data_IF_211780908336
#
_entry.id   IF_211780908336
#
_cell.length_a   1.000
_cell.length_b   1.000
_cell.length_c   1.000
_cell.angle_alpha   90.00
_cell.angle_beta   90.00
_cell.angle_gamma   90.00
#
_symmetry.space_group_name_H-M   'P 1'
#
loop_
_entity.id
_entity.type
_entity.pdbx_description
1 polymer ?
#
# COMPACT_ATOMS: atom_id res chain seq x y z
N UNK A 1 0.51 -17.22 -7.26
CA UNK A 1 0.48 -15.81 -6.50
C UNK A 1 0.94 -14.58 -7.98
N UNK A 2 0.20 -13.21 -7.47
CA UNK A 2 -0.14 -12.57 -8.33
C UNK A 2 0.19 -11.35 -7.49
N UNK A 3 1.42 -10.10 -7.71
CA UNK A 3 1.62 -9.57 -6.73
C UNK A 3 1.90 -8.06 -7.95
N UNK A 4 1.39 -6.83 -7.80
CA UNK A 4 1.50 -5.49 -8.93
C UNK A 4 1.94 -4.62 -7.46
N UNK A 5 3.21 -4.03 -7.97
CA UNK A 5 3.63 -2.46 -7.40
C UNK A 5 3.17 -1.54 -8.18
N UNK A 6 2.13 -0.76 -7.74
CA UNK A 6 1.60 0.41 -9.00
C UNK A 6 2.21 1.41 -8.97
N UNK A 7 3.84 1.20 -8.62
CA UNK A 7 4.65 2.81 -8.95
C UNK A 7 5.55 1.83 -9.96
N UNK A 8 5.32 0.50 -10.50
CA UNK A 8 6.17 -0.05 -11.71
C UNK A 8 5.80 0.51 -13.01
N UNK A 9 4.51 0.99 -13.25
CA UNK A 9 3.88 1.26 -14.42
C UNK A 9 3.97 2.78 -14.55
N UNK A 10 5.59 3.90 -15.17
CA UNK A 10 5.45 4.98 -15.12
C UNK A 10 4.54 5.97 -16.01
N UNK A 11 4.32 5.03 -17.01
CA UNK A 11 2.94 5.78 -18.37
C UNK A 11 2.13 6.06 -17.63
N UNK A 12 1.44 5.09 -17.21
CA UNK A 12 0.44 5.36 -16.33
C UNK A 12 0.29 6.51 -14.90
N UNK A 13 1.34 6.31 -14.24
CA UNK A 13 1.32 7.18 -13.15
C UNK A 13 1.49 9.00 -13.81
N UNK A 14 2.35 9.23 -14.93
CA UNK A 14 2.25 9.40 -15.64
C UNK A 14 1.19 10.79 -16.09
N UNK A 15 0.62 9.48 -16.88
CA UNK A 15 -1.45 9.87 -17.58
C UNK A 15 -1.90 10.44 -16.78
N UNK A 16 -2.28 9.30 -15.62
CA UNK A 16 -3.58 9.72 -14.68
C UNK A 16 -2.96 10.89 -14.02
N UNK A 17 -1.51 11.49 -13.07
CA UNK A 17 -1.67 12.67 -12.93
C UNK A 17 -1.17 13.42 -13.43
N UNK A 18 -0.89 13.62 -14.73
CA UNK A 18 -1.51 14.94 -15.87
C UNK A 18 -2.59 15.01 -16.39
N UNK A 19 -3.55 14.13 -16.41
CA UNK A 19 -4.66 14.03 -17.37
C UNK A 19 -6.26 14.42 -15.95
N UNK A 20 -5.84 14.00 -14.75
CA UNK A 20 -6.71 14.10 -13.59
C UNK A 20 -5.92 14.79 -12.57
N UNK A 21 -5.22 14.10 -11.53
CA UNK A 21 -4.46 14.43 -10.43
C UNK A 21 -3.29 13.35 -9.86
N UNK A 22 -2.24 13.94 -9.11
CA UNK A 22 -1.88 13.03 -8.35
C UNK A 22 -2.25 11.99 -7.43
N UNK A 23 -3.09 12.78 -6.86
CA UNK A 23 -4.50 12.44 -5.87
C UNK A 23 -4.79 11.08 -6.64
N UNK A 24 -5.29 10.68 -7.73
CA UNK A 24 -5.66 10.00 -8.43
C UNK A 24 -4.95 8.68 -8.70
N UNK A 25 -3.67 8.33 -9.13
CA UNK A 25 -2.88 7.84 -10.03
C UNK A 25 -2.94 6.52 -9.52
N UNK A 26 -2.93 6.38 -8.35
CA UNK A 26 -3.49 4.65 -7.44
C UNK A 26 -4.48 4.21 -7.77
N UNK A 27 -5.45 5.27 -7.62
CA UNK A 27 -6.86 4.68 -7.52
C UNK A 27 -7.38 4.43 -8.57
N UNK A 28 -6.83 4.98 -10.01
CA UNK A 28 -7.46 4.54 -11.20
C UNK A 28 -6.78 3.62 -11.62
N UNK A 29 -5.36 3.10 -11.58
CA UNK A 29 -5.23 1.95 -11.46
C UNK A 29 -5.49 0.50 -10.88
N UNK A 30 -6.03 1.08 -9.45
CA UNK A 30 -6.64 -0.41 -8.56
C UNK A 30 -8.14 -0.63 -9.58
N UNK A 31 -8.58 0.65 -10.27
CA UNK A 31 -10.00 0.34 -11.08
C UNK A 31 -10.13 -1.18 -11.65
N UNK A 32 -8.78 -0.86 -12.51
CA UNK A 32 -8.80 -2.04 -13.39
C UNK A 32 -8.17 -3.56 -12.84
N UNK A 33 -7.41 -3.46 -11.37
CA UNK A 33 -7.18 -4.47 -11.15
C UNK A 33 -7.65 -5.23 -9.92
N UNK A 34 -8.23 -4.43 -9.09
CA UNK A 34 -8.77 -4.61 -7.81
C UNK A 34 -9.93 -5.51 -7.82
N UNK A 35 -10.26 -6.77 -7.25
CA UNK A 35 -11.43 -7.91 -6.99
C UNK A 35 -11.57 -7.90 -5.30
N UNK A 36 -12.96 -8.08 -5.36
CA UNK A 36 -12.94 -8.84 -3.91
C UNK A 36 -12.36 -9.65 -3.30
N UNK A 37 -11.25 -9.31 -2.12
CA UNK A 37 -10.79 -10.84 -1.46
C UNK A 37 -9.65 -10.53 -1.80
N UNK A 38 -8.89 -9.51 -2.53
CA UNK A 38 -7.44 -9.21 -3.05
C UNK A 38 -6.97 -8.28 -1.53
N UNK A 39 -5.81 -8.19 -1.53
CA UNK A 39 -4.81 -7.69 -0.33
C UNK A 39 -4.34 -6.43 -1.11
N UNK A 40 -4.61 -5.22 -0.62
CA UNK A 40 -3.91 -3.75 -0.92
C UNK A 40 -2.95 -3.13 0.37
N UNK A 41 -1.60 -3.40 -0.06
CA UNK A 41 -1.00 -2.98 1.08
C UNK A 41 -0.72 -1.54 0.88
N UNK A 42 -0.67 -0.47 1.82
CA UNK A 42 -0.81 0.69 1.31
C UNK A 42 0.17 1.62 2.13
N UNK A 43 1.11 2.01 1.78
CA UNK A 43 2.69 2.46 2.69
C UNK A 43 2.89 3.99 2.48
N UNK A 44 2.74 4.94 3.89
CA UNK A 44 2.17 6.18 3.69
C UNK A 44 3.17 6.65 5.28
N UNK A 45 4.43 6.88 5.25
CA UNK A 45 4.77 7.35 6.60
C UNK A 45 3.95 8.47 7.43
N UNK A 46 3.82 9.37 6.63
CA UNK A 46 2.93 10.72 7.40
C UNK A 46 1.30 9.98 7.34
N UNK A 47 1.34 9.10 6.77
CA UNK A 47 -0.41 8.52 7.24
C UNK A 47 -1.50 9.13 6.20
N UNK A 48 -1.58 10.55 5.51
CA UNK A 48 -1.41 11.51 5.01
C UNK A 48 -1.75 11.90 3.75
N UNK A 49 -0.92 11.35 2.65
CA UNK A 49 -0.55 10.92 1.49
C UNK A 49 -2.20 10.81 0.73
N UNK A 50 -2.83 11.91 -0.17
CA UNK A 50 -4.16 11.52 -0.59
C UNK A 50 -4.19 10.95 -1.65
N UNK A 51 -3.18 10.31 -2.05
CA UNK A 51 -3.23 9.32 -3.71
C UNK A 51 -3.08 7.78 -2.76
N UNK A 52 -2.70 7.77 -1.69
CA UNK A 52 -2.88 6.57 -0.81
C UNK A 52 -4.44 6.30 -0.05
N UNK A 53 -4.70 7.36 0.54
CA UNK A 53 -5.82 7.32 1.03
C UNK A 53 -7.15 7.04 -0.25
N UNK A 54 -6.97 7.67 -1.31
CA UNK A 54 -7.95 7.32 -2.22
C UNK A 54 -8.09 5.96 -3.00
N UNK A 55 -6.91 5.25 -2.98
CA UNK A 55 -6.31 3.92 -3.32
C UNK A 55 -7.24 2.87 -2.05
N UNK A 56 -7.12 3.24 -0.79
CA UNK A 56 -7.39 2.61 0.00
C UNK A 56 -8.79 3.04 0.26
N UNK A 57 -9.80 4.02 0.04
CA UNK A 57 -10.99 4.06 0.11
C UNK A 57 -11.79 3.44 -1.14
N UNK A 58 -10.95 3.22 -2.27
CA UNK A 58 -11.49 2.56 -3.35
C UNK A 58 -11.07 0.74 -2.91
N UNK A 59 -10.45 0.49 -2.37
CA UNK A 59 -10.12 -0.93 -1.85
C UNK A 59 -11.15 -1.56 -1.20
N UNK A 60 -11.43 -0.90 -0.32
CA UNK A 60 -12.71 -0.72 1.00
C UNK A 60 -14.01 -0.92 -0.09
N UNK A 61 -14.09 -0.13 -0.80
CA UNK A 61 -15.35 0.05 -1.70
C UNK A 61 -15.55 -1.13 -2.12
N UNK A 62 -14.37 -2.08 -2.37
CA UNK A 62 -15.08 -3.36 -3.46
C UNK A 62 -14.48 -4.80 -2.58
N UNK A 63 -14.42 -4.37 -1.47
CA UNK A 63 -13.68 -5.52 -0.47
C UNK A 63 -13.02 -6.53 -0.49
N UNK A 64 -12.05 -5.83 -0.59
CA UNK A 64 -10.52 -6.11 -0.67
C UNK A 64 -9.87 -5.56 0.97
N UNK A 65 -9.46 -6.60 1.50
CA UNK A 65 -8.01 -6.56 2.76
C UNK A 65 -7.67 -5.52 2.56
N UNK A 66 -7.08 -4.28 3.78
CA UNK A 66 -6.57 -3.58 3.41
C UNK A 66 -5.32 -3.50 4.69
N UNK A 67 -4.16 -3.28 4.12
CA UNK A 67 -2.43 -3.15 5.23
C UNK A 67 -2.21 -1.88 5.12
N UNK A 68 -2.31 -0.96 6.24
CA UNK A 68 -1.42 -0.08 6.33
C UNK A 68 0.49 0.09 6.92
N UNK A 69 1.18 0.84 6.63
CA UNK A 69 2.75 0.61 6.91
C UNK A 69 2.46 2.26 6.99
N UNK A 70 3.06 2.18 8.51
CA UNK A 70 3.09 4.17 8.77
C UNK A 70 4.07 4.32 9.24
N UNK A 71 4.00 5.74 9.85
CA UNK A 71 4.80 6.18 11.10
C UNK A 71 4.09 6.31 12.43
N UNK A 72 4.88 7.28 12.61
CA UNK A 72 4.33 7.50 14.28
C UNK A 72 2.90 8.11 14.08
N UNK A 73 2.19 7.44 14.69
CA UNK A 73 0.47 7.90 15.16
C UNK A 73 -0.53 7.20 13.91
N UNK A 74 0.60 6.97 12.73
CA UNK A 74 -0.70 6.43 11.29
C UNK A 74 -1.24 7.38 10.47
N UNK A 75 -1.65 8.68 10.97
CA UNK A 75 -2.32 10.14 10.53
C UNK A 75 -3.69 9.21 10.14
N UNK A 76 -4.75 10.08 8.90
CA UNK A 76 -5.77 9.72 8.51
C UNK A 76 -5.96 8.03 7.70
N UNK A 77 -4.34 7.34 7.71
CA UNK A 77 -4.82 5.96 7.26
C UNK A 77 -5.26 4.99 7.81
N UNK A 78 -4.45 5.04 9.64
CA UNK A 78 -4.53 4.30 10.28
C UNK A 78 -6.00 3.77 10.78
N UNK A 79 -7.19 4.73 10.53
CA UNK A 79 -8.44 4.00 10.83
C UNK A 79 -9.42 3.72 9.49
N UNK A 80 -8.40 3.88 8.21
CA UNK A 80 -8.95 3.59 7.13
C UNK A 80 -9.03 1.74 6.98
N UNK A 81 -7.90 1.11 7.66
CA UNK A 81 -7.17 0.14 7.28
C UNK A 81 -7.49 -1.37 8.41
N UNK A 82 -7.39 -2.35 8.13
CA UNK A 82 -8.54 -3.19 8.32
C UNK A 82 -6.59 -3.46 9.17
N UNK A 83 -5.48 -3.45 8.84
CA UNK A 83 -4.57 -3.51 9.89
C UNK A 83 -3.76 -2.58 9.51
N UNK A 84 -2.98 -2.37 10.50
CA UNK A 84 -2.39 -0.64 10.38
C UNK A 84 -0.65 -0.88 11.67
N UNK A 85 0.21 -1.28 10.75
CA UNK A 85 1.74 -1.71 11.09
C UNK A 85 2.16 -0.24 11.43
N UNK A 86 2.69 0.54 12.52
CA UNK A 86 3.36 1.79 12.66
C UNK A 86 4.45 1.17 13.49
N UNK A 87 5.23 2.16 12.64
CA UNK A 87 7.18 2.74 13.49
C UNK A 87 6.98 3.79 14.20
N UNK A 88 6.86 3.89 15.93
CA UNK A 88 7.38 4.67 16.33
C UNK A 88 8.11 5.70 16.52
N UNK A 89 8.34 6.28 15.08
CA UNK A 89 9.78 6.85 15.17
C UNK A 89 9.28 8.23 14.34
N UNK A 90 10.26 9.72 14.98
CA UNK A 90 9.74 10.72 14.31
C UNK A 90 10.81 11.16 12.83
N UNK A 91 11.36 10.17 13.04
CA UNK A 91 12.46 9.74 11.51
C UNK A 91 12.48 9.21 10.63
N UNK A 92 12.16 9.87 9.52
CA UNK A 92 11.51 9.41 7.77
C UNK A 92 12.08 7.86 7.64
N UNK A 93 13.72 8.24 7.71
CA UNK A 93 14.40 6.99 6.96
C UNK A 93 14.64 5.96 8.48
N UNK A 94 14.35 6.17 9.59
CA UNK A 94 13.89 5.10 10.31
C UNK A 94 12.56 4.23 10.02
N UNK A 95 11.91 4.91 9.26
CA UNK A 95 10.26 4.18 9.15
C UNK A 95 10.51 3.78 7.83
N UNK A 96 10.99 3.74 6.92
CA UNK A 96 11.37 3.76 5.84
C UNK A 96 12.09 2.20 5.87
N UNK A 97 12.89 2.28 6.83
CA UNK A 97 13.96 1.49 7.02
C UNK A 97 13.62 0.01 7.56
N UNK A 98 12.31 0.50 8.29
CA UNK A 98 11.69 -0.75 9.28
C UNK A 98 10.54 -1.18 8.08
N UNK A 99 9.50 -0.83 7.49
CA UNK A 99 9.24 -0.58 6.10
C UNK A 99 9.57 -1.73 5.27
N UNK A 100 10.94 -1.65 4.68
CA UNK A 100 11.94 -2.00 4.02
C UNK A 100 12.03 -3.56 4.50
N UNK A 101 12.05 -3.71 5.41
CA UNK A 101 12.49 -4.83 6.53
C UNK A 101 11.13 -5.47 6.93
N UNK A 102 10.01 -5.32 6.84
CA UNK A 102 9.05 -5.83 6.67
C UNK A 102 8.50 -6.46 5.41
N UNK A 103 8.92 -5.49 4.67
CA UNK A 103 8.73 -5.99 2.88
C UNK A 103 9.19 -7.31 2.76
N UNK A 104 10.33 -7.62 3.01
CA UNK A 104 11.06 -8.69 3.17
C UNK A 104 10.44 -9.71 4.11
N UNK A 105 10.23 -9.33 5.40
CA UNK A 105 9.31 -10.30 5.65
C UNK A 105 8.50 -10.99 5.68
N UNK A 106 7.34 -10.21 5.06
CA UNK A 106 6.19 -10.55 4.33
C UNK A 106 6.38 -10.95 3.02
N UNK A 107 7.61 -11.44 2.16
CA UNK A 107 8.11 -11.56 1.13
C UNK A 107 8.22 -13.07 1.77
N UNK A 108 9.67 -13.27 2.62
CA UNK A 108 9.89 -14.33 3.05
C UNK A 108 8.55 -15.34 3.67
N UNK A 109 7.58 -14.88 4.24
CA UNK A 109 6.73 -15.57 4.78
C UNK A 109 5.68 -16.28 3.74
N UNK A 110 5.47 -15.34 2.50
CA UNK A 110 5.01 -16.04 2.06
C UNK A 110 5.20 -17.05 0.82
N UNK A 111 6.59 -16.63 0.74
CA UNK A 111 7.37 -17.63 -0.34
C UNK A 111 7.74 -19.44 0.88
N UNK A 112 7.72 -19.04 2.03
CA UNK A 112 7.64 -20.24 2.88
C UNK A 112 6.26 -21.09 2.62
N UNK A 113 5.16 -20.56 2.50
CA UNK A 113 3.60 -20.93 2.02
C UNK A 113 3.55 -21.46 0.87
N UNK A 114 3.84 -20.74 -0.20
CA UNK A 114 3.88 -21.19 -1.57
C UNK A 114 4.61 -22.18 -2.06
N UNK A 115 6.03 -22.15 -1.21
CA UNK A 115 7.26 -23.05 -1.62
C UNK A 115 7.82 -23.71 -0.77
N UNK A 116 7.02 -24.52 0.31
CA UNK A 116 7.98 -24.87 1.41
C UNK A 116 8.55 -25.92 1.34
N UNK A 117 10.03 -25.55 2.09
CA UNK A 117 11.51 -26.26 1.83
C UNK A 117 11.36 -27.54 2.31
N UNK A 118 11.49 -28.64 1.43
CA UNK A 118 10.96 -30.02 1.42
C UNK A 118 12.26 -30.66 2.68
#
# INVERSE_FOLDING_TARGET
>A
FRAIALTENVPLLTAWGNDESFRMVFRRQLENHLEEGDVLIAISTSGESPNILEAVGLARERGAVTIGLSGDGGGPLRPMVDLCILVPSAEIGHQEAVHLALDHAITMAIRQRIDPPR
#
